data_IF_546435721228
#
_entry.id   IF_546435721228
#
_cell.length_a   1.000
_cell.length_b   1.000
_cell.length_c   1.000
_cell.angle_alpha   90.00
_cell.angle_beta   90.00
_cell.angle_gamma   90.00
#
_symmetry.space_group_name_H-M   'P 1'
#
loop_
_entity.id
_entity.type
_entity.pdbx_description
1 polymer ?
#
# COMPACT_ATOMS: atom_id res chain seq x y z
N UNK A 1 34.71 11.56 29.69
CA UNK A 1 34.73 11.69 28.28
C UNK A 1 35.85 10.75 27.58
N UNK A 2 35.20 10.20 26.93
CA UNK A 2 36.34 9.60 25.71
C UNK A 2 35.94 9.79 24.35
N UNK A 3 37.07 10.48 23.53
CA UNK A 3 36.51 10.93 22.01
C UNK A 3 37.05 9.29 21.42
N UNK A 4 36.03 9.30 20.87
CA UNK A 4 36.32 8.50 19.72
C UNK A 4 36.43 8.81 18.31
N UNK A 5 37.71 8.37 17.84
CA UNK A 5 38.20 8.90 16.43
C UNK A 5 37.67 7.45 15.37
N UNK A 6 36.89 8.25 14.47
CA UNK A 6 37.09 7.34 13.01
C UNK A 6 36.77 6.12 12.96
N UNK A 7 35.63 5.73 13.21
CA UNK A 7 34.69 4.83 12.10
C UNK A 7 33.69 5.25 10.93
N UNK A 8 33.88 4.76 9.55
CA UNK A 8 32.55 5.16 9.29
C UNK A 8 31.28 4.48 9.85
N UNK A 9 30.69 4.97 10.71
CA UNK A 9 29.33 4.40 10.98
C UNK A 9 27.92 5.50 10.23
N UNK A 10 27.49 4.57 9.43
CA UNK A 10 26.17 4.36 9.11
C UNK A 10 25.20 5.46 9.68
N UNK A 11 25.10 6.99 9.90
CA UNK A 11 24.05 7.22 10.91
C UNK A 11 22.41 7.50 10.24
N UNK A 12 21.87 6.53 10.40
CA UNK A 12 20.35 6.38 10.37
C UNK A 12 19.79 7.51 10.67
N UNK A 13 19.69 8.77 10.31
CA UNK A 13 18.66 9.66 10.65
C UNK A 13 17.14 9.48 10.06
N UNK A 14 16.44 9.11 11.15
CA UNK A 14 14.53 8.77 10.65
C UNK A 14 14.34 10.14 10.88
N UNK A 15 14.16 10.82 9.72
CA UNK A 15 12.97 11.93 9.63
C UNK A 15 11.96 11.71 9.12
N UNK A 16 11.03 11.79 9.87
CA UNK A 16 9.52 11.87 9.97
C UNK A 16 9.02 13.06 9.46
N UNK A 17 8.60 13.03 8.01
CA UNK A 17 8.11 14.27 7.46
C UNK A 17 8.35 14.17 6.04
N UNK A 18 7.19 14.26 4.99
CA UNK A 18 7.44 14.15 3.74
C UNK A 18 8.41 15.85 3.37
N UNK A 19 9.60 15.69 2.39
CA UNK A 19 9.49 16.47 0.99
C UNK A 19 11.17 15.93 0.66
N UNK A 20 11.54 16.02 -0.33
CA UNK A 20 12.30 15.21 -1.33
C UNK A 20 13.76 15.63 -0.35
N UNK A 21 14.05 14.65 -0.23
CA UNK A 21 15.78 14.74 0.10
C UNK A 21 16.55 14.23 -0.70
N UNK A 22 17.61 15.85 -1.02
CA UNK A 22 18.29 16.18 -1.57
C UNK A 22 20.32 15.16 -0.63
N UNK A 23 20.21 14.07 -0.98
CA UNK A 23 21.17 13.26 -0.29
C UNK A 23 22.63 14.97 -0.41
N UNK A 24 21.93 15.35 1.53
CA UNK A 24 23.69 15.98 1.88
C UNK A 24 25.05 14.95 2.02
N UNK A 25 25.97 15.33 1.77
CA UNK A 25 26.84 14.67 1.75
C UNK A 25 27.04 14.28 3.64
N UNK A 26 26.88 13.35 4.30
CA UNK A 26 27.05 12.85 5.29
C UNK A 26 28.42 13.45 6.09
N UNK A 27 28.30 14.32 7.32
CA UNK A 27 29.35 15.01 8.17
C UNK A 27 30.57 13.73 8.39
N UNK A 28 31.15 14.40 8.09
CA UNK A 28 32.79 13.12 7.77
C UNK A 28 32.70 13.27 9.32
N UNK A 29 32.41 13.98 10.94
CA UNK A 29 32.22 13.42 12.18
C UNK A 29 31.23 14.09 12.93
N UNK A 30 30.14 13.36 13.89
CA UNK A 30 29.28 13.92 14.52
C UNK A 30 29.95 14.00 15.84
N UNK A 31 29.89 14.96 17.20
CA UNK A 31 30.37 14.91 18.61
C UNK A 31 28.88 14.58 19.21
N UNK A 32 28.85 13.16 19.58
CA UNK A 32 27.69 12.91 20.23
C UNK A 32 28.21 12.32 21.54
N UNK A 33 27.18 12.32 23.07
CA UNK A 33 27.67 11.75 23.83
C UNK A 33 26.65 10.49 24.16
N UNK A 34 27.69 9.36 24.68
CA UNK A 34 26.72 7.87 24.60
C UNK A 34 26.32 8.19 25.97
N UNK A 35 25.54 7.62 26.00
CA UNK A 35 24.41 7.54 27.37
C UNK A 35 23.62 6.26 27.72
N UNK A 36 23.60 5.62 28.59
CA UNK A 36 22.48 4.65 28.91
C UNK A 36 21.16 5.12 29.35
N UNK A 37 20.06 4.83 28.61
CA UNK A 37 19.09 4.98 29.16
C UNK A 37 17.60 4.10 29.06
N UNK A 38 17.03 4.36 29.65
CA UNK A 38 15.50 3.71 29.75
C UNK A 38 14.67 3.88 28.77
N UNK A 39 13.43 2.96 28.01
CA UNK A 39 12.74 3.51 27.32
C UNK A 39 11.46 2.64 27.63
N UNK A 40 10.28 2.58 27.36
CA UNK A 40 8.87 1.81 27.33
C UNK A 40 8.10 2.02 26.12
N UNK A 41 7.85 0.35 25.80
CA UNK A 41 7.49 0.31 24.40
C UNK A 41 5.95 -0.45 24.98
N UNK A 42 4.36 -1.08 23.93
CA UNK A 42 3.65 -1.43 24.82
C UNK A 42 3.42 -2.09 26.05
N UNK A 43 4.10 -1.33 27.40
CA UNK A 43 3.92 -1.43 28.42
C UNK A 43 5.60 -2.63 28.70
N UNK A 44 5.91 -2.85 27.84
CA UNK A 44 7.22 -3.31 28.14
C UNK A 44 8.98 -2.17 28.70
N UNK A 45 8.94 -2.27 29.52
CA UNK A 45 10.49 -1.37 29.48
C UNK A 45 11.69 -2.41 29.35
N UNK A 46 12.56 -1.55 28.80
CA UNK A 46 13.52 -1.96 27.98
C UNK A 46 14.54 -0.84 28.56
N UNK A 47 16.16 -1.49 29.08
CA UNK A 47 16.94 -0.54 29.03
C UNK A 47 18.61 -1.00 28.14
N UNK A 48 19.00 0.57 27.67
CA UNK A 48 19.92 -0.02 26.54
C UNK A 48 20.85 -0.04 28.03
N UNK A 49 22.23 -0.96 27.46
CA UNK A 49 23.70 -0.94 27.99
C UNK A 49 24.01 0.06 26.91
N UNK A 50 25.43 0.11 27.31
CA UNK A 50 26.20 1.13 26.52
C UNK A 50 26.66 0.69 24.83
N UNK A 51 26.47 -0.44 24.56
CA UNK A 51 26.63 -0.93 23.64
C UNK A 51 25.57 -2.03 23.02
N UNK A 52 25.21 -1.87 21.30
CA UNK A 52 24.16 -2.60 20.94
C UNK A 52 25.16 -3.92 19.63
N UNK A 53 24.62 -4.85 19.70
CA UNK A 53 25.41 -5.88 18.34
C UNK A 53 24.46 -5.57 17.10
N UNK A 54 24.92 -4.92 15.81
CA UNK A 54 23.94 -5.00 14.83
C UNK A 54 24.26 -5.97 13.82
N UNK A 55 24.59 -6.79 13.87
CA UNK A 55 24.69 -7.98 13.51
C UNK A 55 26.43 -8.42 12.89
N UNK A 56 26.96 -7.15 12.83
CA UNK A 56 28.34 -7.34 12.55
C UNK A 56 29.38 -6.93 13.26
N UNK A 57 29.18 -5.91 14.35
CA UNK A 57 30.18 -5.58 15.16
C UNK A 57 28.71 -4.51 16.28
N UNK A 58 29.54 -4.14 17.69
CA UNK A 58 29.27 -3.86 19.03
C UNK A 58 29.28 -2.31 18.06
N UNK A 59 27.79 -1.05 18.57
CA UNK A 59 27.86 -0.41 18.00
C UNK A 59 27.18 0.71 19.32
N UNK A 60 27.62 1.56 19.47
CA UNK A 60 26.39 2.69 20.63
C UNK A 60 25.23 1.80 20.63
N UNK A 61 24.60 1.64 21.82
CA UNK A 61 22.49 1.35 21.93
C UNK A 61 22.03 2.34 22.29
N UNK A 62 22.72 4.25 22.30
CA UNK A 62 22.57 5.38 22.23
C UNK A 62 23.49 6.38 22.14
N UNK A 63 22.86 7.58 21.85
CA UNK A 63 23.32 8.64 21.72
C UNK A 63 22.75 9.81 21.71
N UNK A 64 23.61 11.06 22.88
CA UNK A 64 22.79 12.02 22.51
C UNK A 64 23.64 12.99 21.85
N UNK A 65 22.55 13.78 20.90
CA UNK A 65 23.13 15.13 19.97
C UNK A 65 22.33 15.97 20.11
N UNK A 66 23.03 17.03 20.34
CA UNK A 66 22.15 18.41 20.53
C UNK A 66 20.92 18.61 21.56
N UNK A 67 21.17 17.62 22.23
CA UNK A 67 19.74 17.49 23.05
C UNK A 67 18.56 16.86 22.85
N UNK A 68 18.94 15.69 21.52
CA UNK A 68 17.78 14.70 21.13
C UNK A 68 18.65 13.29 21.79
N UNK A 69 18.01 12.20 21.62
CA UNK A 69 18.50 10.83 21.82
C UNK A 69 18.52 9.76 20.87
N UNK A 70 19.04 9.68 19.92
CA UNK A 70 19.36 8.52 19.28
C UNK A 70 19.02 7.51 19.69
N UNK A 71 18.76 6.19 19.03
CA UNK A 71 18.87 4.84 19.01
C UNK A 71 18.93 4.15 17.63
N UNK A 72 19.44 2.57 18.04
CA UNK A 72 19.89 2.35 16.53
C UNK A 72 17.97 1.45 16.20
N UNK A 73 17.92 2.06 14.93
CA UNK A 73 16.96 1.34 14.89
C UNK A 73 16.13 0.39 14.61
N UNK A 74 17.43 -0.90 14.29
CA UNK A 74 17.25 -2.15 14.52
C UNK A 74 17.02 -2.43 15.77
N UNK A 75 17.90 -1.52 16.84
CA UNK A 75 17.73 -2.16 18.44
C UNK A 75 16.21 -2.25 18.79
N UNK A 76 15.56 -0.82 18.27
CA UNK A 76 13.97 -0.43 18.68
C UNK A 76 13.27 -1.14 18.13
N UNK A 77 13.55 -1.85 16.74
CA UNK A 77 12.41 -2.72 16.24
C UNK A 77 12.58 -4.25 16.93
N UNK A 78 13.88 -4.37 17.34
CA UNK A 78 13.39 -5.96 17.91
C UNK A 78 13.24 -5.83 19.19
N UNK A 79 13.29 -4.51 19.89
CA UNK A 79 12.03 -4.62 21.29
C UNK A 79 10.99 -4.70 21.33
N UNK A 80 10.46 -4.26 20.16
CA UNK A 80 8.89 -3.89 19.62
C UNK A 80 8.76 -5.07 18.47
N UNK A 81 9.41 -6.22 18.64
CA UNK A 81 9.48 -7.21 17.69
C UNK A 81 9.18 -7.18 16.36
N UNK A 82 10.06 -6.34 15.85
CA UNK A 82 10.00 -5.81 14.55
C UNK A 82 11.30 -6.19 13.98
N UNK A 83 11.39 -6.35 12.76
CA UNK A 83 12.53 -6.76 11.91
C UNK A 83 13.02 -5.58 10.71
N UNK A 84 13.94 -5.21 10.38
CA UNK A 84 14.54 -3.99 9.93
C UNK A 84 15.05 -4.87 8.67
N UNK A 85 14.54 -4.04 7.70
CA UNK A 85 14.91 -4.02 6.56
C UNK A 85 15.81 -2.88 5.49
N UNK A 86 16.87 -3.05 5.43
CA UNK A 86 17.61 -1.98 4.51
C UNK A 86 17.61 -2.10 3.20
N UNK A 87 17.47 -0.87 2.46
CA UNK A 87 17.66 -0.48 0.64
C UNK A 87 18.69 0.03 0.84
N UNK A 88 19.83 0.07 0.61
CA UNK A 88 20.93 0.30 0.59
C UNK A 88 20.84 1.24 -1.04
N UNK A 89 20.23 1.29 -2.39
CA UNK A 89 19.82 1.85 -3.49
C UNK A 89 18.99 3.02 -3.09
N UNK A 90 18.01 2.76 -2.39
CA UNK A 90 16.95 3.78 -2.23
C UNK A 90 17.27 4.60 -0.72
N UNK A 91 18.77 3.92 0.27
CA UNK A 91 18.68 4.59 1.15
C UNK A 91 17.14 4.15 2.68
N UNK A 92 16.49 3.35 2.56
CA UNK A 92 15.46 3.50 3.23
C UNK A 92 15.23 2.70 3.92
N UNK A 93 14.93 2.50 5.70
CA UNK A 93 14.99 1.59 6.23
C UNK A 93 13.50 1.28 6.32
N UNK A 94 12.99 0.12 6.18
CA UNK A 94 11.40 -0.26 6.78
C UNK A 94 11.51 -1.36 7.87
N UNK A 95 10.56 -1.07 8.42
CA UNK A 95 10.45 -1.84 9.72
C UNK A 95 9.00 -2.91 9.50
N UNK A 96 9.31 -4.46 9.79
CA UNK A 96 8.54 -4.99 9.65
C UNK A 96 7.80 -5.82 10.89
N UNK A 97 6.69 -6.03 11.04
CA UNK A 97 6.64 -6.91 12.49
C UNK A 97 6.67 -8.25 11.84
N UNK A 98 7.48 -8.50 13.07
CA UNK A 98 8.60 -10.37 13.18
C UNK A 98 6.88 -11.56 13.19
N UNK A 99 6.15 -11.16 14.22
CA UNK A 99 4.74 -11.98 14.22
C UNK A 99 4.07 -11.90 12.84
N UNK A 100 4.46 -10.81 11.53
CA UNK A 100 3.61 -11.36 10.16
C UNK A 100 4.87 -12.00 9.37
N UNK A 101 5.94 -12.15 10.48
CA UNK A 101 7.22 -12.76 8.97
C UNK A 101 7.16 -14.13 8.95
N UNK A 102 5.99 -15.03 9.14
CA UNK A 102 5.59 -16.14 8.21
C UNK A 102 5.17 -16.12 6.82
N UNK A 103 5.29 -15.05 6.16
CA UNK A 103 5.44 -14.94 5.31
C UNK A 103 6.84 -14.77 4.64
N UNK A 104 7.34 -15.57 4.12
CA UNK A 104 9.07 -15.67 3.45
C UNK A 104 9.21 -14.72 3.23
N UNK A 105 10.44 -13.97 3.33
CA UNK A 105 11.02 -13.03 3.32
C UNK A 105 11.30 -12.46 1.24
N UNK A 106 10.04 -13.10 1.05
CA UNK A 106 10.34 -12.63 -0.47
C UNK A 106 9.56 -11.40 -0.38
N UNK A 107 9.08 -10.65 -0.10
CA UNK A 107 8.57 -9.90 0.79
C UNK A 107 9.65 -8.44 0.56
N UNK A 108 10.46 -8.26 0.07
CA UNK A 108 11.29 -7.07 0.04
C UNK A 108 10.75 -5.91 -0.74
N UNK A 109 10.77 -4.58 -0.15
CA UNK A 109 10.01 -3.34 -0.69
C UNK A 109 10.72 -3.24 -1.81
N UNK A 110 9.82 -3.42 -3.15
CA UNK A 110 9.86 -3.47 -4.40
C UNK A 110 9.42 -5.09 -4.87
N UNK A 111 8.80 -5.68 -4.59
CA UNK A 111 8.55 -6.88 -4.99
C UNK A 111 6.88 -7.11 -4.78
N UNK A 112 6.36 -5.72 -3.90
CA UNK A 112 4.87 -5.81 -4.47
C UNK A 112 5.01 -4.00 -4.79
N UNK A 113 5.40 -4.24 -5.84
CA UNK A 113 5.13 -2.63 -7.08
C UNK A 113 3.67 -2.42 -6.90
N UNK A 114 2.96 -1.13 -6.22
CA UNK A 114 1.92 -0.73 -6.20
C UNK A 114 1.35 -1.26 -7.72
N UNK A 115 0.69 -2.21 -7.27
CA UNK A 115 0.04 -2.64 -8.99
C UNK A 115 -0.59 -1.35 -9.51
N UNK A 116 -0.17 -0.80 -10.32
CA UNK A 116 -0.84 0.37 -10.55
C UNK A 116 -2.12 -0.15 -11.28
N UNK A 117 -2.67 0.52 -10.49
CA UNK A 117 -4.47 0.51 -11.08
C UNK A 117 -4.41 1.92 -11.85
N UNK A 118 -5.08 0.85 -13.19
CA UNK A 118 -5.51 1.48 -14.35
C UNK A 118 -6.52 0.76 -14.94
N UNK A 119 -7.22 1.86 -15.24
CA UNK A 119 -8.65 1.59 -16.10
C UNK A 119 -8.09 0.99 -17.26
N UNK A 120 -8.44 -0.07 -17.69
CA UNK A 120 -8.12 -0.35 -19.16
C UNK A 120 -9.47 -1.03 -19.77
N UNK A 121 -9.67 -0.54 -21.17
CA UNK A 121 -10.64 -0.57 -22.67
C UNK A 121 -9.85 -1.06 -23.76
N UNK A 122 -10.40 -2.46 -24.46
CA UNK A 122 -10.05 -2.63 -25.71
C UNK A 122 -10.86 -2.30 -26.69
N UNK A 123 -10.14 -1.74 -27.70
CA UNK A 123 -10.40 -1.55 -28.74
C UNK A 123 -11.10 -3.04 -29.58
N UNK A 124 -12.49 -1.82 -29.73
CA UNK A 124 -13.74 -2.92 -30.76
C UNK A 124 -13.45 -2.79 -32.15
N UNK A 125 -12.63 -1.81 -32.39
CA UNK A 125 -12.24 -1.97 -33.94
C UNK A 125 -10.86 -0.84 -33.80
N UNK A 126 -10.50 -1.23 -35.15
CA UNK A 126 -9.00 -0.10 -35.51
C UNK A 126 -9.40 1.46 -35.18
N UNK A 127 -8.82 2.26 -34.23
CA UNK A 127 -9.29 3.94 -33.94
C UNK A 127 -7.28 4.40 -34.11
N UNK A 128 -7.77 5.37 -34.17
CA UNK A 128 -6.69 6.47 -34.08
C UNK A 128 -6.67 7.58 -32.81
N UNK A 129 -5.08 7.76 -32.52
CA UNK A 129 -5.12 8.67 -31.04
C UNK A 129 -5.12 9.93 -31.82
N UNK A 130 -5.54 11.01 -31.51
CA UNK A 130 -5.59 12.11 -31.85
C UNK A 130 -5.02 13.34 -30.86
N UNK A 131 -3.74 14.22 -31.28
CA UNK A 131 -3.92 14.96 -30.64
C UNK A 131 -4.55 15.56 -29.35
N UNK A 132 -5.58 16.03 -30.23
CA UNK A 132 -6.78 16.74 -29.81
C UNK A 132 -8.08 16.30 -29.95
N UNK A 133 -9.30 16.88 -29.29
CA UNK A 133 -10.27 16.15 -29.40
C UNK A 133 -11.36 16.31 -30.92
N UNK A 134 -10.57 16.29 -32.06
CA UNK A 134 -10.47 16.53 -33.19
C UNK A 134 -10.15 15.37 -34.55
N UNK A 135 -11.41 14.62 -34.94
CA UNK A 135 -10.91 13.48 -36.31
C UNK A 135 -10.40 14.22 -37.05
N UNK A 136 -10.13 15.25 -37.28
CA UNK A 136 -9.61 15.97 -38.05
C UNK A 136 -8.55 16.60 -38.43
N UNK A 137 -7.93 16.40 -36.73
CA UNK A 137 -6.85 17.01 -36.36
C UNK A 137 -5.27 15.73 -36.32
N UNK A 138 -4.56 16.34 -36.24
CA UNK A 138 -3.12 15.42 -36.50
C UNK A 138 -3.18 14.48 -35.65
N UNK A 139 -2.94 13.25 -35.73
CA UNK A 139 -3.14 12.02 -34.87
C UNK A 139 -1.21 11.66 -34.18
N UNK A 140 -1.78 10.71 -33.14
CA UNK A 140 -0.60 10.31 -32.90
C UNK A 140 0.23 9.10 -32.64
N UNK A 141 1.39 8.96 -33.86
CA UNK A 141 1.86 7.63 -33.79
C UNK A 141 1.17 7.10 -35.23
N UNK A 142 0.77 5.78 -35.27
CA UNK A 142 -0.14 4.90 -36.30
C UNK A 142 -0.97 4.64 -35.40
N UNK A 143 -1.96 4.00 -36.79
CA UNK A 143 -3.33 3.78 -35.76
C UNK A 143 -3.11 2.52 -34.94
N UNK A 144 -3.77 2.51 -34.55
CA UNK A 144 -4.01 1.19 -32.94
C UNK A 144 -4.87 0.37 -33.93
N UNK A 145 -4.82 -1.30 -33.69
CA UNK A 145 -5.24 -2.40 -33.94
C UNK A 145 -6.47 -2.90 -32.96
N UNK A 146 -7.95 -3.49 -33.76
CA UNK A 146 -8.87 -3.85 -33.24
C UNK A 146 -8.07 -4.81 -32.16
N UNK A 147 -9.05 -5.34 -30.02
CA UNK A 147 -8.34 -5.84 -29.81
C UNK A 147 -7.40 -5.73 -29.06
N UNK A 148 -7.03 -4.43 -29.37
CA UNK A 148 -5.52 -3.58 -28.35
C UNK A 148 -6.23 -3.00 -27.47
N UNK A 149 -5.26 -3.40 -26.21
CA UNK A 149 -6.02 -2.67 -24.53
C UNK A 149 -4.95 -1.11 -24.51
N UNK A 150 -5.95 -0.54 -24.73
CA UNK A 150 -5.48 0.83 -24.01
C UNK A 150 -5.71 1.53 -22.62
N UNK A 151 -4.94 1.88 -22.12
CA UNK A 151 -5.65 2.75 -20.67
C UNK A 151 -6.21 3.91 -20.51
N UNK A 152 -7.08 4.12 -20.01
CA UNK A 152 -7.89 5.35 -19.96
C UNK A 152 -7.44 6.13 -19.16
N UNK A 153 -7.46 7.41 -18.96
CA UNK A 153 -6.60 8.14 -18.16
C UNK A 153 -7.53 8.90 -17.75
N UNK A 154 -9.06 9.62 -18.43
CA UNK A 154 -9.98 10.45 -18.23
C UNK A 154 -11.14 10.42 -19.36
N UNK A 155 -12.29 10.08 -18.86
CA UNK A 155 -13.48 10.49 -19.83
C UNK A 155 -13.03 12.38 -20.34
N UNK A 156 -13.12 11.98 -21.20
CA UNK A 156 -12.85 13.84 -22.31
C UNK A 156 -13.91 14.40 -22.52
N UNK A 157 -15.12 14.26 -22.51
CA UNK A 157 -16.46 14.39 -22.70
C UNK A 157 -17.00 14.51 -23.80
N UNK A 158 -17.78 15.08 -24.86
CA UNK A 158 -18.27 14.91 -26.29
C UNK A 158 -17.96 13.32 -26.52
N UNK A 159 -18.09 12.53 -25.73
CA UNK A 159 -17.41 10.88 -26.68
C UNK A 159 -16.01 10.45 -26.82
N UNK A 160 -15.11 11.67 -26.04
CA UNK A 160 -13.80 11.08 -26.03
C UNK A 160 -13.36 10.24 -24.66
N UNK A 161 -12.26 9.97 -25.07
CA UNK A 161 -11.12 9.22 -24.19
C UNK A 161 -9.90 9.94 -24.01
N UNK A 162 -9.45 10.03 -23.05
CA UNK A 162 -7.85 10.56 -23.13
C UNK A 162 -7.19 9.01 -22.65
N UNK A 163 -6.11 8.65 -23.56
CA UNK A 163 -6.27 7.30 -23.43
C UNK A 163 -4.34 7.29 -23.73
N UNK A 164 -3.61 6.22 -22.99
CA UNK A 164 -2.67 5.78 -23.16
C UNK A 164 -2.73 4.30 -23.99
N UNK A 165 -1.87 4.46 -25.01
CA UNK A 165 -1.51 3.07 -25.90
C UNK A 165 -0.12 3.44 -26.65
N UNK A 166 0.54 2.01 -26.41
CA UNK A 166 1.79 1.80 -26.92
C UNK A 166 2.98 3.13 -26.64
N UNK A 167 2.85 3.52 -25.52
CA UNK A 167 3.44 4.69 -24.28
C UNK A 167 2.98 6.32 -24.66
N UNK A 168 1.94 5.87 -25.92
CA UNK A 168 1.84 7.23 -26.66
C UNK A 168 0.32 7.74 -25.50
N UNK A 169 0.29 9.46 -25.40
CA UNK A 169 -1.26 10.11 -24.79
C UNK A 169 -1.30 10.91 -26.27
N UNK A 170 -3.09 10.30 -25.86
CA UNK A 170 -4.17 10.91 -26.90
C UNK A 170 -5.28 10.96 -26.60
N UNK A 171 -5.85 11.14 -27.72
CA UNK A 171 -7.32 11.13 -27.63
C UNK A 171 -8.24 9.89 -28.78
N UNK A 172 -8.72 9.54 -28.28
CA UNK A 172 -10.14 7.91 -28.72
C UNK A 172 -11.38 8.40 -28.62
N UNK A 173 -11.98 7.74 -29.61
CA UNK A 173 -13.23 7.58 -29.51
C UNK A 173 -14.12 6.69 -28.55
N UNK A 174 -14.36 6.98 -27.41
CA UNK A 174 -15.27 6.14 -26.75
C UNK A 174 -15.88 4.87 -27.80
N UNK A 175 -16.35 5.17 -28.24
CA UNK A 175 -17.36 4.33 -29.57
C UNK A 175 -16.27 3.46 -30.00
N UNK A 176 -15.46 3.52 -29.85
CA UNK A 176 -14.14 2.52 -30.81
C UNK A 176 -13.59 1.83 -29.72
N UNK A 177 -14.38 1.32 -28.04
CA UNK A 177 -13.85 1.16 -27.58
C UNK A 177 -14.51 0.37 -27.03
N UNK A 178 -14.68 -0.59 -25.82
CA UNK A 178 -15.63 -1.72 -25.04
C UNK A 178 -15.93 -1.05 -23.16
N UNK A 179 -15.22 0.68 -23.28
CA UNK A 179 -15.39 1.28 -22.12
C UNK A 179 -16.73 2.05 -22.42
N UNK A 180 -17.22 1.62 -21.26
CA UNK A 180 -18.80 2.08 -20.63
C UNK A 180 -18.18 3.40 -19.54
N UNK A 181 -18.72 4.49 -20.14
CA UNK A 181 -18.71 6.23 -19.27
C UNK A 181 -19.38 5.91 -18.02
N UNK A 182 -18.53 6.07 -17.11
CA UNK A 182 -19.17 6.53 -15.27
C UNK A 182 -20.77 6.92 -15.81
N UNK A 183 -21.09 7.88 -16.43
CA UNK A 183 -22.53 7.93 -16.02
C UNK A 183 -23.78 6.81 -16.70
N UNK A 184 -22.96 6.09 -17.44
CA UNK A 184 -23.46 4.80 -18.09
C UNK A 184 -23.77 3.87 -17.59
N UNK A 185 -22.73 3.80 -16.53
CA UNK A 185 -22.49 2.19 -15.18
C UNK A 185 -23.79 2.14 -14.67
N UNK A 186 -24.16 0.94 -14.29
CA UNK A 186 -25.25 0.64 -13.08
C UNK A 186 -24.86 1.54 -11.78
N UNK A 187 -25.44 1.53 -11.08
CA UNK A 187 -25.69 2.41 -10.02
C UNK A 187 -24.58 1.58 -8.95
N UNK A 188 -24.25 0.43 -8.78
CA UNK A 188 -23.54 -0.37 -8.44
C UNK A 188 -21.88 -0.57 -8.64
N UNK A 189 -21.88 -0.59 -9.64
CA UNK A 189 -20.44 -0.37 -10.31
C UNK A 189 -20.20 1.31 -10.29
N UNK A 190 -20.87 2.47 -10.43
CA UNK A 190 -20.35 3.65 -9.87
C UNK A 190 -20.18 3.70 -8.41
N UNK A 191 -20.92 3.55 -7.64
CA UNK A 191 -20.26 2.91 -6.23
C UNK A 191 -19.41 2.61 -5.69
N UNK A 192 -19.28 1.64 -6.72
CA UNK A 192 -17.81 0.41 -6.62
C UNK A 192 -16.48 1.43 -6.88
N UNK A 193 -16.73 2.07 -7.84
CA UNK A 193 -15.43 2.77 -8.43
C UNK A 193 -15.93 4.39 -7.57
N UNK A 194 -16.25 5.15 -6.98
CA UNK A 194 -16.19 5.86 -6.28
C UNK A 194 -15.53 5.49 -4.70
N UNK A 195 -16.06 4.09 -3.91
CA UNK A 195 -15.81 3.54 -3.45
C UNK A 195 -13.74 3.50 -3.47
N UNK A 196 -13.39 2.91 -4.53
CA UNK A 196 -12.33 2.25 -5.43
C UNK A 196 -11.37 3.73 -5.39
N UNK A 197 -11.56 4.55 -5.55
CA UNK A 197 -11.02 6.04 -6.20
C UNK A 197 -11.06 6.96 -5.11
N UNK A 198 -11.75 6.83 -3.80
CA UNK A 198 -11.53 7.73 -2.68
C UNK A 198 -10.49 6.76 -2.04
N UNK A 199 -10.51 5.31 -1.97
CA UNK A 199 -9.39 4.63 -1.11
C UNK A 199 -8.03 4.50 -2.03
N UNK A 200 -8.01 4.96 -3.27
CA UNK A 200 -6.62 4.76 -3.63
C UNK A 200 -5.87 6.56 -3.76
N UNK A 201 -6.43 7.66 -3.24
CA UNK A 201 -5.93 8.52 -2.52
C UNK A 201 -5.27 8.23 -1.12
N UNK A 202 -5.73 7.59 -0.82
CA UNK A 202 -4.80 6.91 0.48
C UNK A 202 -3.87 6.29 0.29
N UNK A 203 -3.19 5.76 -0.99
CA UNK A 203 -2.01 5.25 -1.55
C UNK A 203 -0.83 5.71 -0.29
N UNK A 204 -0.20 4.47 0.22
CA UNK A 204 0.86 5.25 1.05
C UNK A 204 0.68 4.70 2.39
N UNK A 205 -0.86 5.79 3.19
CA UNK A 205 -0.75 6.10 4.19
C UNK A 205 -0.34 4.65 5.11
N UNK A 206 0.04 5.07 6.42
CA UNK A 206 0.58 4.31 7.13
C UNK A 206 -0.18 3.09 7.76
N UNK A 207 -0.07 1.79 8.10
CA UNK A 207 -0.44 1.01 8.55
C UNK A 207 -0.62 1.15 9.91
N UNK A 208 -1.44 0.91 11.15
CA UNK A 208 -1.80 0.98 12.52
C UNK A 208 -2.62 -0.21 12.65
N UNK A 209 -1.95 -1.24 13.92
CA UNK A 209 -2.72 -2.39 13.77
C UNK A 209 -3.91 -1.43 15.44
N UNK A 210 -5.39 -2.32 15.05
CA UNK A 210 -6.13 -1.79 15.57
C UNK A 210 -6.76 0.06 15.73
N UNK A 211 -5.98 0.72 14.11
CA UNK A 211 -5.84 2.14 14.02
C UNK A 211 -7.55 2.46 14.41
N UNK A 212 -8.01 3.87 15.15
CA UNK A 212 -9.29 4.25 15.61
C UNK A 212 -9.86 4.48 14.65
N UNK A 213 -11.37 4.36 14.29
CA UNK A 213 -12.29 5.40 13.39
C UNK A 213 -12.49 6.32 13.50
N UNK A 214 -12.64 7.21 12.23
CA UNK A 214 -12.92 8.76 12.26
C UNK A 214 -11.68 9.26 11.90
N UNK A 215 -10.70 8.89 11.93
CA UNK A 215 -9.22 9.20 11.58
C UNK A 215 -8.64 8.65 10.24
N UNK A 216 -7.70 9.49 9.61
CA UNK A 216 -7.06 8.92 8.14
C UNK A 216 -5.65 9.17 8.42
N UNK A 217 -4.89 9.20 9.17
CA UNK A 217 -3.50 9.39 9.25
C UNK A 217 -2.99 8.00 9.61
N UNK A 218 -3.47 6.83 9.78
CA UNK A 218 -3.31 5.57 9.65
C UNK A 218 -4.66 5.05 9.55
N UNK A 219 -3.99 3.58 8.87
CA UNK A 219 -5.40 2.37 8.61
C UNK A 219 -4.93 0.99 9.45
N UNK A 220 -5.63 0.21 9.79
CA UNK A 220 -5.71 -1.09 9.56
C UNK A 220 -6.04 -1.90 8.62
N UNK A 221 -6.71 -2.87 8.20
CA UNK A 221 -7.54 -3.44 6.65
C UNK A 221 -8.83 -2.94 7.23
N UNK A 222 -9.12 -3.14 8.21
CA UNK A 222 -10.85 -3.03 8.99
C UNK A 222 -11.08 -1.69 8.71
N UNK A 223 -10.38 -0.81 9.28
CA UNK A 223 -10.83 0.57 9.85
C UNK A 223 -10.83 1.13 8.37
N UNK A 224 -9.76 0.79 7.33
CA UNK A 224 -9.68 1.66 5.92
C UNK A 224 -11.25 1.10 5.27
N UNK A 225 -11.74 -0.28 5.36
CA UNK A 225 -13.23 -0.42 4.82
C UNK A 225 -14.23 0.46 5.09
N UNK A 226 -14.20 0.39 6.80
CA UNK A 226 -14.67 0.69 7.36
C UNK A 226 -14.96 2.41 7.11
N UNK A 227 -13.54 2.83 6.95
CA UNK A 227 -13.90 4.20 6.55
C UNK A 227 -14.49 4.55 5.22
N UNK A 228 -14.09 3.94 4.14
CA UNK A 228 -14.44 4.14 2.62
C UNK A 228 -15.81 3.68 2.44
N UNK A 229 -16.42 2.64 2.93
CA UNK A 229 -17.85 2.09 3.10
C UNK A 229 -18.80 3.37 3.69
N UNK A 230 -18.81 3.71 4.96
CA UNK A 230 -19.14 4.50 5.68
C UNK A 230 -19.39 5.77 4.94
N UNK A 231 -18.07 6.46 3.97
CA UNK A 231 -18.54 7.46 3.42
C UNK A 231 -19.63 7.31 2.06
N UNK A 232 -20.35 6.56 2.23
CA UNK A 232 -20.60 6.14 0.51
C UNK A 232 -22.17 5.45 1.33
N UNK A 233 -22.60 5.74 2.81
CA UNK A 233 -24.37 5.49 3.22
C UNK A 233 -24.18 4.10 3.78
N UNK A 234 -22.93 3.23 3.82
CA UNK A 234 -23.10 1.75 4.55
C UNK A 234 -21.94 1.49 5.78
N UNK A 235 -23.22 1.43 6.73
CA UNK A 235 -22.78 0.27 7.75
C UNK A 235 -21.50 -0.33 7.90
N UNK A 236 -20.75 -0.14 8.46
CA UNK A 236 -19.42 -0.92 8.45
C UNK A 236 -19.10 -1.48 9.65
N UNK A 237 -19.19 -2.58 10.44
CA UNK A 237 -18.14 -2.77 11.76
C UNK A 237 -16.98 -2.68 11.61
N UNK A 238 -16.47 -2.28 13.00
CA UNK A 238 -15.11 -2.17 13.45
C UNK A 238 -13.94 -3.29 12.86
N UNK A 239 -14.46 -4.33 12.70
CA UNK A 239 -13.29 -5.29 12.80
C UNK A 239 -13.85 -6.43 11.28
N UNK A 240 -12.51 -7.17 10.67
CA UNK A 240 -12.57 -7.74 9.45
C UNK A 240 -13.51 -9.29 9.97
N UNK A 241 -13.45 -9.49 11.13
CA UNK A 241 -14.37 -10.67 11.41
C UNK A 241 -16.02 -10.89 11.59
N UNK A 242 -16.02 -9.20 11.79
CA UNK A 242 -17.92 -8.44 11.86
C UNK A 242 -18.18 -8.05 10.70
N UNK A 243 -17.35 -7.88 9.09
CA UNK A 243 -17.51 -7.20 8.25
C UNK A 243 -17.64 -9.08 7.52
N UNK A 244 -16.98 -9.79 8.05
CA UNK A 244 -17.51 -11.00 6.78
C UNK A 244 -18.53 -11.94 7.24
N UNK A 245 -19.10 -11.56 7.94
CA UNK A 245 -20.47 -11.50 8.57
C UNK A 245 -21.49 -10.79 7.44
N UNK A 246 -21.43 -10.09 6.77
CA UNK A 246 -21.74 -9.00 5.91
C UNK A 246 -22.64 -9.33 4.90
N UNK A 247 -23.34 -8.74 4.10
CA UNK A 247 -23.78 -8.70 2.74
C UNK A 247 -23.76 -10.17 1.78
N UNK A 248 -23.73 -10.25 0.97
CA UNK A 248 -24.13 -12.11 -0.06
C UNK A 248 -22.54 -12.55 -0.03
N UNK A 249 -22.96 -13.60 0.21
CA UNK A 249 -21.63 -14.46 -0.31
C UNK A 249 -21.27 -14.60 -1.87
N UNK A 250 -19.96 -14.83 -1.89
CA UNK A 250 -19.50 -14.51 -3.54
C UNK A 250 -18.88 -15.40 -4.02
N UNK A 251 -18.56 -16.25 -5.00
CA UNK A 251 -17.68 -17.08 -5.34
C UNK A 251 -16.80 -15.98 -6.12
N UNK A 252 -15.37 -16.93 -5.78
CA UNK A 252 -14.10 -16.29 -6.25
C UNK A 252 -14.34 -15.89 -7.56
N UNK A 253 -14.56 -16.83 -8.67
CA UNK A 253 -14.71 -16.88 -10.29
C UNK A 253 -16.22 -15.56 -10.42
N UNK A 254 -16.88 -15.16 -9.32
CA UNK A 254 -17.99 -14.24 -9.65
C UNK A 254 -17.36 -12.71 -9.02
N UNK A 255 -16.39 -12.81 -8.69
CA UNK A 255 -15.88 -11.18 -7.82
C UNK A 255 -15.64 -9.95 -9.26
N UNK A 256 -16.77 -8.91 -8.37
CA UNK A 256 -16.93 -7.96 -8.92
C UNK A 256 -16.25 -6.54 -8.02
N UNK A 257 -15.74 -5.32 -8.70
CA UNK A 257 -15.61 -3.98 -8.12
C UNK A 257 -16.65 -4.43 -6.91
N UNK A 258 -15.87 -3.18 -5.91
CA UNK A 258 -16.27 -3.23 -4.12
C UNK A 258 -17.03 -4.81 -3.61
N UNK A 259 -16.75 -6.02 -4.36
CA UNK A 259 -16.77 -7.11 -3.42
C UNK A 259 -15.70 -7.20 -2.14
N UNK A 260 -15.71 -7.07 -1.02
CA UNK A 260 -15.05 -7.94 0.44
C UNK A 260 -14.49 -8.93 0.32
N UNK A 261 -13.40 -9.37 0.26
CA UNK A 261 -12.26 -10.48 0.37
C UNK A 261 -12.27 -10.74 1.66
N UNK A 262 -12.13 -11.68 2.20
CA UNK A 262 -11.31 -11.93 3.13
C UNK A 262 -10.70 -13.40 3.51
N UNK A 263 -9.31 -12.70 4.18
CA UNK A 263 -8.15 -13.77 3.90
C UNK A 263 -7.64 -14.09 5.89
N UNK A 264 -7.45 -15.35 5.56
CA UNK A 264 -6.67 -15.71 6.94
C UNK A 264 -5.29 -15.20 7.07
N UNK A 265 -4.81 -15.21 8.10
CA UNK A 265 -3.29 -14.41 8.70
C UNK A 265 -2.87 -15.80 9.53
N UNK A 266 -1.58 -16.06 9.49
CA UNK A 266 -0.68 -17.15 9.90
C UNK A 266 -1.33 -16.76 11.26
N UNK A 267 -1.03 -15.73 12.12
CA UNK A 267 -1.76 -16.08 13.76
C UNK A 267 -3.41 -16.75 13.45
N UNK A 268 -3.46 -17.07 12.88
CA UNK A 268 -4.87 -17.06 12.74
C UNK A 268 -5.47 -18.79 11.52
N UNK A 269 -4.65 -18.82 10.79
CA UNK A 269 -4.73 -20.37 10.35
C UNK A 269 -4.88 -21.53 10.88
N UNK A 270 -4.79 -21.41 11.78
CA UNK A 270 -4.95 -23.02 13.02
C UNK A 270 -6.73 -23.10 13.88
N UNK A 271 -7.13 -21.50 13.60
CA UNK A 271 -8.33 -21.12 14.30
C UNK A 271 -9.40 -22.19 13.34
N UNK A 272 -10.85 -21.71 13.22
CA UNK A 272 -12.07 -22.45 12.68
C UNK A 272 -13.20 -20.91 12.44
N UNK A 273 -13.80 -21.41 11.60
CA UNK A 273 -15.18 -20.71 11.40
C UNK A 273 -14.89 -19.35 11.17
N UNK A 274 -15.03 -18.21 11.89
CA UNK A 274 -14.98 -16.65 11.67
C UNK A 274 -13.87 -16.40 12.11
N UNK A 275 -13.30 -17.02 13.18
CA UNK A 275 -11.69 -16.48 14.09
C UNK A 275 -10.85 -16.64 12.80
N UNK A 276 -11.14 -17.45 11.95
CA UNK A 276 -9.89 -17.74 11.23
C UNK A 276 -9.57 -16.17 9.81
N UNK A 277 -10.80 -15.09 10.24
CA UNK A 277 -10.51 -14.28 9.13
C UNK A 277 -9.64 -13.16 10.09
N UNK A 278 -8.79 -12.81 9.41
CA UNK A 278 -7.49 -11.84 9.96
C UNK A 278 -7.27 -10.51 9.43
N UNK A 279 -7.71 -10.99 7.99
CA UNK A 279 -7.85 -9.30 6.78
C UNK A 279 -8.91 -9.29 6.15
N UNK A 280 -8.99 -8.45 5.51
CA UNK A 280 -10.07 -7.60 4.86
C UNK A 280 -9.63 -7.24 3.55
N UNK A 281 -9.94 -7.10 2.13
CA UNK A 281 -9.68 -6.37 1.64
C UNK A 281 -10.71 -5.66 0.17
N UNK A 282 -10.70 -4.98 -0.68
CA UNK A 282 -11.88 -4.42 -1.95
C UNK A 282 -10.88 -5.06 -2.69
N UNK A 283 -11.92 -5.39 -4.01
CA UNK A 283 -11.85 -5.95 -4.75
C UNK A 283 -11.90 -5.12 -6.08
N UNK A 284 -10.93 -4.97 -6.88
CA UNK A 284 -10.81 -3.25 -7.51
C UNK A 284 -11.14 -4.09 -8.91
N UNK A 285 -11.22 -5.01 -9.56
CA UNK A 285 -10.76 -5.69 -10.53
C UNK A 285 -9.37 -6.46 -11.31
N UNK A 286 -9.96 -7.07 -12.78
CA UNK A 286 -8.15 -7.45 -13.15
C UNK A 286 -7.64 -8.17 -12.44
N UNK A 287 -8.14 -8.83 -10.99
CA UNK A 287 -7.03 -9.79 -10.48
C UNK A 287 -6.96 -9.10 -9.16
N UNK A 288 -6.86 -7.94 -8.61
CA UNK A 288 -6.06 -7.00 -8.04
C UNK A 288 -7.18 -6.78 -6.38
N UNK A 289 -6.58 -6.27 -5.39
CA UNK A 289 -7.26 -5.56 -4.09
C UNK A 289 -6.38 -4.16 -4.01
N UNK A 290 -7.36 -3.45 -3.28
CA UNK A 290 -7.35 -2.73 -2.53
C UNK A 290 -7.37 -2.55 -0.94
N UNK A 291 -6.26 -2.19 -0.31
CA UNK A 291 -6.01 -2.84 1.11
C UNK A 291 -5.36 -1.92 2.15
N UNK A 292 -5.19 -2.28 3.03
CA UNK A 292 -3.81 -1.54 4.04
C UNK A 292 -3.29 -2.78 4.70
N UNK A 293 -2.06 -3.27 4.56
CA UNK A 293 -1.33 -4.37 4.03
C UNK A 293 -0.85 -4.20 5.37
N UNK A 294 0.60 -3.97 5.57
CA UNK A 294 0.76 -4.22 7.12
C UNK A 294 2.40 -2.68 7.31
N UNK A 295 2.78 -2.79 8.57
CA UNK A 295 3.87 -1.94 8.86
C UNK A 295 4.61 -1.73 7.73
N UNK A 296 4.90 -0.38 7.38
CA UNK A 296 5.87 -0.30 6.41
C UNK A 296 5.72 -0.23 4.95
N UNK A 297 4.55 -0.70 4.64
CA UNK A 297 3.59 -0.77 3.39
C UNK A 297 2.30 -0.04 3.28
N UNK A 298 1.59 0.01 4.39
CA UNK A 298 0.54 0.78 4.31
C UNK A 298 -0.59 0.39 3.19
N UNK A 299 -1.56 1.28 2.98
CA UNK A 299 -2.56 1.72 2.42
C UNK A 299 -1.91 1.26 0.90
N UNK A 300 -2.01 0.31 0.09
CA UNK A 300 -1.69 -0.16 -1.55
C UNK A 300 -2.74 -1.20 -2.23
N UNK A 301 -2.53 -1.47 -3.35
CA UNK A 301 -3.11 -2.15 -4.26
C UNK A 301 -2.11 -3.46 -4.67
N UNK A 302 -2.62 -4.46 -4.72
CA UNK A 302 -1.83 -6.02 -4.54
C UNK A 302 -2.42 -7.08 -5.65
N UNK A 303 -1.77 -7.87 -6.45
CA UNK A 303 -2.51 -8.80 -7.35
C UNK A 303 -2.69 -10.03 -6.20
N UNK A 304 -3.70 -10.41 -6.45
CA UNK A 304 -4.15 -11.67 -6.26
C UNK A 304 -3.95 -13.01 -6.48
N UNK A 305 -2.41 -12.89 -6.19
CA UNK A 305 -1.36 -13.94 -6.50
C UNK A 305 -1.74 -15.71 -5.56
N UNK A 306 -0.85 -16.31 -5.93
CA UNK A 306 -1.13 -17.75 -5.30
C UNK A 306 -1.02 -17.24 -3.86
N UNK A 307 0.04 -16.46 -3.43
CA UNK A 307 0.35 -15.85 -1.67
C UNK A 307 -1.24 -15.58 -1.55
N UNK A 308 -1.98 -14.72 -1.89
CA UNK A 308 -3.11 -14.38 -1.59
C UNK A 308 -4.43 -15.14 -1.82
N UNK A 309 -4.50 -16.12 -2.90
CA UNK A 309 -5.37 -17.32 -2.99
C UNK A 309 -5.15 -18.09 -2.06
N UNK A 310 -4.01 -18.68 -1.80
CA UNK A 310 -4.00 -19.70 -0.48
C UNK A 310 -4.62 -19.74 1.39
N UNK A 311 -4.55 -18.09 0.90
CA UNK A 311 -4.98 -17.37 1.90
C UNK A 311 -6.45 -17.11 2.30
N UNK A 312 -7.05 -17.32 1.33
CA UNK A 312 -8.50 -16.88 0.85
C UNK A 312 -9.55 -17.46 1.75
N UNK A 313 -10.63 -16.95 2.43
CA UNK A 313 -11.41 -17.59 3.25
C UNK A 313 -13.09 -17.02 2.12
N UNK A 314 -13.33 -16.25 1.83
CA UNK A 314 -14.67 -16.38 1.39
C UNK A 314 -15.02 -14.43 0.83
N UNK A 315 -15.50 -14.34 0.26
CA UNK A 315 -15.87 -12.98 -0.39
C UNK A 315 -17.23 -12.66 0.01
N UNK A 316 -17.72 -11.07 0.25
CA UNK A 316 -19.28 -10.33 0.43
C UNK A 316 -19.29 -10.08 -0.33
N UNK A 317 -20.34 -9.66 -0.79
CA UNK A 317 -20.79 -8.49 -1.76
C UNK A 317 -22.15 -7.39 -1.04
N UNK A 318 -21.21 -5.92 -0.67
CA UNK A 318 -22.52 -5.02 0.06
C UNK A 318 -23.21 -4.36 -0.64
N UNK A 319 -22.68 -4.00 -2.30
CA UNK A 319 -23.18 -3.50 -3.49
C UNK A 319 -23.41 -4.14 -4.20
#
# INVERSE_FOLDING_TARGET
>A
MRKWMTGAAAVCVVAIAGTNLVAAAAPASVDAVLAAFRWSANGQSFASDTTFHNGKERVPGSMNYKGTTYIPIRMAAEALGLTVHWDAKTSTATLVDSENDDDPVSDVPGKYPNASYTVSAKLLKGAVLYKDMDEKGPSVGAGLKAGQSVVVLAEAGDGWLKVVADGRIGYARTGATDYVPFAKRPEWERTADSIIEAGLAYLGTPYEFDASLGQTATFDCSSFVNYLYEMHGMDMPRNSRQQSGLGKPVAFDDLRKGDLLFFTTPKRADKEGVDRVGHVAIYVGGGKVLHTFRVGIGVTVTQLDDHWKGRFLSAKRII
#
